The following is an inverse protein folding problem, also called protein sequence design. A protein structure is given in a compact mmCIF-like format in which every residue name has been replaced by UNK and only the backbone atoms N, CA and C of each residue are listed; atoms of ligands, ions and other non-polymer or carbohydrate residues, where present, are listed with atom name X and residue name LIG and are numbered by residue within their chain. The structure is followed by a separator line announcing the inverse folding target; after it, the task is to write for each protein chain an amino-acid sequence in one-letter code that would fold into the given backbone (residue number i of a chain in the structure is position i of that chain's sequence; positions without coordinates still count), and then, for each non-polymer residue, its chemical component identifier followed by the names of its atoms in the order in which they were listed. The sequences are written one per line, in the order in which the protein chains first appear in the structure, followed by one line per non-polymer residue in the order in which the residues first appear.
data_IF_225056781439
#
_entry.id   IF_225056781439
#
_cell.length_a   1.000
_cell.length_b   1.000
_cell.length_c   1.000
_cell.angle_alpha   90.00
_cell.angle_beta   90.00
_cell.angle_gamma   90.00
#
_symmetry.space_group_name_H-M   'P 1'
#
loop_
_entity.id
_entity.type
_entity.pdbx_description
1 polymer ?
#
# COMPACT_ATOMS: atom_id res chain seq x y z
N UNK A 1 22.68 25.17 12.77
CA UNK A 1 23.31 23.95 13.75
C UNK A 1 25.38 23.48 12.45
N UNK A 2 25.36 24.79 11.42
CA UNK A 2 27.09 24.29 12.01
C UNK A 2 26.74 23.19 10.41
N UNK A 3 26.32 22.64 9.45
CA UNK A 3 26.46 22.06 8.92
C UNK A 3 26.60 20.16 9.27
N UNK A 4 27.12 19.31 8.37
CA UNK A 4 26.72 17.65 8.69
C UNK A 4 27.71 17.54 9.75
N UNK A 5 28.73 17.92 9.24
CA UNK A 5 30.34 17.82 10.63
C UNK A 5 29.81 18.49 11.59
N UNK A 6 29.55 19.46 11.70
CA UNK A 6 29.37 20.23 12.89
C UNK A 6 28.47 19.11 13.65
N UNK A 7 27.14 18.86 12.85
CA UNK A 7 25.95 17.96 13.70
C UNK A 7 26.92 16.66 14.23
N UNK A 8 27.53 16.10 13.66
CA UNK A 8 27.96 14.77 13.82
C UNK A 8 29.42 15.33 14.97
N UNK A 9 30.19 15.93 14.56
CA UNK A 9 30.79 16.17 16.07
C UNK A 9 30.15 16.39 17.37
N UNK A 10 29.28 17.45 17.08
CA UNK A 10 28.38 17.67 18.38
C UNK A 10 27.39 16.35 18.99
N UNK A 11 27.58 15.38 18.34
CA UNK A 11 26.37 14.00 18.47
C UNK A 11 27.56 13.29 19.18
N UNK A 12 28.53 13.39 18.65
CA UNK A 12 29.08 11.88 18.76
C UNK A 12 30.05 12.45 20.52
N UNK A 13 30.14 13.88 21.21
CA UNK A 13 30.37 14.39 22.70
C UNK A 13 28.55 13.78 22.94
N UNK A 14 27.89 13.80 22.65
CA UNK A 14 26.50 13.55 23.50
C UNK A 14 26.34 12.37 23.61
N UNK A 15 26.60 11.25 21.72
CA UNK A 15 27.07 9.93 22.53
C UNK A 15 27.92 9.19 23.65
N UNK A 16 29.10 10.11 23.66
CA UNK A 16 30.18 9.56 24.86
C UNK A 16 29.40 9.94 25.90
N UNK A 17 28.41 11.13 26.14
CA UNK A 17 27.52 11.45 27.82
C UNK A 17 26.66 10.08 27.74
N UNK A 18 26.68 8.97 26.59
CA UNK A 18 25.39 8.61 26.87
C UNK A 18 23.81 9.13 26.52
N UNK A 19 23.61 10.74 26.05
CA UNK A 19 22.68 10.95 25.58
C UNK A 19 21.82 10.35 24.17
N UNK A 20 21.98 9.46 24.34
CA UNK A 20 21.41 8.47 23.01
C UNK A 20 20.20 8.87 22.03
N UNK A 21 19.54 9.27 22.95
CA UNK A 21 17.79 9.92 23.08
C UNK A 21 18.15 10.97 21.55
N UNK A 22 18.63 11.43 22.55
CA UNK A 22 19.26 13.10 21.56
C UNK A 22 20.22 12.75 20.41
N UNK A 23 20.99 12.12 20.71
CA UNK A 23 22.18 11.76 19.30
C UNK A 23 20.89 11.09 18.16
N UNK A 24 20.23 9.92 18.34
CA UNK A 24 19.33 9.14 17.68
C UNK A 24 18.32 10.65 16.62
N UNK A 25 17.73 11.60 17.59
CA UNK A 25 16.99 12.78 16.80
C UNK A 25 17.84 13.47 16.09
N UNK A 26 18.80 14.44 16.31
CA UNK A 26 19.76 14.80 15.39
C UNK A 26 20.40 14.47 14.58
N UNK A 27 20.92 12.92 14.45
CA UNK A 27 21.56 12.72 13.28
C UNK A 27 20.82 12.38 12.67
N UNK A 28 19.36 12.13 12.67
CA UNK A 28 18.42 11.46 12.18
C UNK A 28 18.05 12.78 10.62
N UNK A 29 18.43 13.84 11.22
CA UNK A 29 18.09 15.01 10.06
C UNK A 29 19.38 14.82 9.12
N UNK A 30 20.44 14.64 9.45
CA UNK A 30 21.69 14.49 8.55
C UNK A 30 21.69 13.29 7.46
N UNK A 31 20.71 12.09 8.02
CA UNK A 31 20.38 11.05 7.15
C UNK A 31 19.42 11.50 6.22
N UNK A 32 18.23 11.70 6.93
CA UNK A 32 17.16 12.61 5.69
C UNK A 32 17.41 13.44 4.84
N UNK A 33 18.90 14.34 5.44
CA UNK A 33 19.06 15.42 4.43
C UNK A 33 20.11 14.62 3.23
N UNK A 34 21.03 13.91 3.77
CA UNK A 34 22.26 13.20 3.14
C UNK A 34 22.21 11.79 3.40
N UNK A 35 21.33 11.02 2.31
CA UNK A 35 21.28 9.68 3.13
C UNK A 35 22.57 8.84 2.45
N UNK A 36 23.37 9.43 1.89
CA UNK A 36 24.98 8.40 1.65
C UNK A 36 25.90 9.25 2.37
N UNK A 37 25.20 9.40 3.74
CA UNK A 37 26.58 9.88 4.10
C UNK A 37 26.54 8.80 5.59
N UNK A 38 27.23 7.93 5.14
CA UNK A 38 27.89 6.63 5.99
C UNK A 38 28.20 6.82 7.55
N UNK A 39 28.88 7.89 7.35
CA UNK A 39 29.30 8.32 9.16
C UNK A 39 28.11 8.84 10.03
N UNK A 40 27.18 9.79 9.31
CA UNK A 40 25.94 9.69 9.67
C UNK A 40 25.14 8.53 9.75
N UNK A 41 24.48 7.90 9.15
CA UNK A 41 24.24 6.29 9.48
C UNK A 41 24.59 5.80 9.97
N UNK A 42 26.08 5.34 10.54
CA UNK A 42 26.59 4.77 11.58
C UNK A 42 26.55 5.47 12.55
N UNK A 43 26.51 6.48 13.01
CA UNK A 43 26.33 7.49 14.35
C UNK A 43 25.26 7.03 14.84
N UNK A 44 23.80 7.31 13.85
CA UNK A 44 23.10 7.27 14.01
C UNK A 44 22.49 5.79 14.79
N UNK A 45 22.62 4.33 13.95
CA UNK A 45 22.62 3.06 14.28
C UNK A 45 23.33 2.91 15.33
N UNK A 46 24.54 3.23 15.82
CA UNK A 46 24.81 3.18 17.09
C UNK A 46 24.40 3.33 18.30
N UNK A 47 23.96 4.61 18.38
CA UNK A 47 22.56 5.49 19.16
C UNK A 47 21.56 4.60 19.28
N UNK A 48 20.85 4.26 17.98
CA UNK A 48 19.41 3.17 18.48
C UNK A 48 19.64 2.37 18.67
N UNK A 49 21.05 1.43 18.63
CA UNK A 49 21.53 0.20 18.99
C UNK A 49 21.75 -0.02 20.77
N UNK A 50 22.49 1.40 21.14
CA UNK A 50 22.07 1.59 22.82
C UNK A 50 20.95 1.41 23.58
N UNK A 51 20.22 2.35 22.72
CA UNK A 51 18.70 2.61 22.96
C UNK A 51 17.94 1.25 23.27
N UNK A 52 18.38 0.34 22.22
CA UNK A 52 17.36 -1.38 21.84
C UNK A 52 18.44 -2.10 22.84
N UNK A 53 19.62 -1.62 23.87
CA UNK A 53 20.07 -2.25 24.76
C UNK A 53 19.68 -1.96 26.03
N UNK A 54 19.00 -0.73 26.08
CA UNK A 54 18.26 -0.51 27.04
C UNK A 54 17.21 -0.44 27.26
N UNK A 55 16.23 -0.87 26.12
CA UNK A 55 15.00 -0.90 26.06
C UNK A 55 14.37 -1.99 26.95
N UNK A 56 13.28 -1.74 27.75
CA UNK A 56 12.15 -3.31 28.43
C UNK A 56 11.20 -3.32 28.02
N UNK A 57 11.39 -2.70 26.84
CA UNK A 57 10.25 -3.27 25.84
C UNK A 57 10.62 -3.80 24.62
N UNK A 58 10.06 -4.90 24.48
CA UNK A 58 10.50 -6.41 23.24
C UNK A 58 10.15 -5.31 21.97
N UNK A 59 8.89 -4.63 22.13
CA UNK A 59 9.01 -4.11 20.78
C UNK A 59 9.98 -2.82 20.22
N UNK A 60 9.79 -1.96 21.24
CA UNK A 60 11.34 -1.21 21.29
C UNK A 60 12.34 -1.50 21.02
N UNK A 61 12.90 -2.30 21.86
CA UNK A 61 14.33 -3.18 21.54
C UNK A 61 13.89 -3.52 19.89
N UNK A 62 13.15 -4.38 19.32
CA UNK A 62 13.08 -4.45 18.16
C UNK A 62 12.93 -3.65 16.66
N UNK A 63 12.24 -2.35 17.16
CA UNK A 63 12.35 -1.29 15.99
C UNK A 63 14.00 -0.77 16.11
N UNK A 64 14.51 -0.33 17.20
CA UNK A 64 15.50 0.18 17.45
C UNK A 64 16.59 -0.37 16.93
N UNK A 65 17.00 -1.98 17.02
CA UNK A 65 17.63 -2.76 16.21
C UNK A 65 17.40 -3.37 15.03
N UNK A 66 16.17 -3.12 14.36
CA UNK A 66 15.98 -3.06 13.36
C UNK A 66 16.31 -1.51 12.54
N UNK A 67 16.12 -0.70 12.90
CA UNK A 67 16.24 0.56 12.39
C UNK A 67 18.03 0.81 11.95
N UNK A 68 18.82 0.12 13.40
CA UNK A 68 20.34 0.40 13.19
C UNK A 68 20.65 -0.86 12.29
N UNK A 69 20.43 -2.20 11.67
CA UNK A 69 20.33 -2.81 10.55
C UNK A 69 20.46 -2.01 9.91
N UNK A 70 19.31 -1.52 9.13
CA UNK A 70 19.02 -1.02 7.97
C UNK A 70 19.34 0.35 8.03
N UNK A 71 19.98 1.17 8.56
CA UNK A 71 20.65 1.94 8.48
C UNK A 71 22.47 1.62 8.02
N UNK A 72 22.97 0.71 8.50
CA UNK A 72 24.53 0.13 8.12
C UNK A 72 24.25 -0.76 6.91
N UNK A 73 23.13 -1.39 6.68
CA UNK A 73 23.08 -2.74 5.46
C UNK A 73 21.92 -2.31 4.08
N UNK A 74 21.35 -0.90 4.57
CA UNK A 74 20.12 -0.96 3.64
C UNK A 74 18.92 -1.76 4.42
N UNK A 75 18.03 -1.38 3.60
CA UNK A 75 16.43 -2.32 3.68
C UNK A 75 16.58 -3.80 2.69
N UNK A 76 16.71 -4.89 3.22
CA UNK A 76 16.39 -5.86 2.75
C UNK A 76 15.40 -6.55 2.05
N UNK A 77 14.81 -6.62 0.84
CA UNK A 77 13.90 -6.76 0.79
C UNK A 77 13.84 -8.59 0.26
N UNK A 78 13.09 -9.01 1.30
CA UNK A 78 12.71 -10.37 1.16
C UNK A 78 11.05 -10.49 0.73
N UNK A 79 10.82 -11.88 0.16
CA UNK A 79 10.02 -12.33 0.19
C UNK A 79 8.64 -12.16 1.21
N UNK A 80 7.90 -11.51 1.01
CA UNK A 80 6.61 -10.99 1.73
C UNK A 80 5.30 -11.82 0.90
N UNK A 81 4.00 -11.94 1.14
CA UNK A 81 3.18 -11.99 0.38
C UNK A 81 2.50 -10.83 0.11
N UNK A 82 2.29 -11.50 -1.57
CA UNK A 82 1.99 -9.90 -1.96
C UNK A 82 0.21 -10.04 -2.20
N UNK A 83 -0.08 -11.09 -1.76
CA UNK A 83 -1.93 -10.60 -1.75
C UNK A 83 -1.94 -10.94 0.09
N UNK A 84 -3.28 -10.90 0.02
CA UNK A 84 -4.61 -11.07 1.73
C UNK A 84 -4.20 -12.47 0.87
N UNK A 85 -4.80 -13.11 2.16
CA UNK A 85 -4.45 -14.60 1.79
C UNK A 85 -5.86 -15.05 1.30
N UNK A 86 -6.12 -16.21 0.66
CA UNK A 86 -7.13 -16.75 0.13
C UNK A 86 -8.55 -16.77 0.73
N UNK A 87 -8.03 -17.10 2.44
CA UNK A 87 -9.58 -17.13 3.53
C UNK A 87 -9.78 -15.51 3.80
N UNK A 88 -9.09 -14.69 3.89
CA UNK A 88 -9.27 -13.69 3.91
C UNK A 88 -10.01 -12.33 2.81
N UNK A 89 -9.72 -13.09 1.56
CA UNK A 89 -10.55 -12.42 0.39
C UNK A 89 -11.82 -13.62 0.25
N UNK A 90 -12.12 -14.34 0.39
CA UNK A 90 -13.14 -15.26 0.79
C UNK A 90 -14.41 -14.35 1.64
N UNK A 91 -13.80 -13.94 2.47
CA UNK A 91 -14.65 -13.49 3.77
C UNK A 91 -15.07 -12.05 3.57
N UNK A 92 -14.25 -11.23 2.28
CA UNK A 92 -14.81 -9.68 2.29
C UNK A 92 -16.11 -9.76 1.44
N UNK A 93 -16.90 -8.93 1.84
CA UNK A 93 -17.99 -8.79 1.17
C UNK A 93 -17.77 -8.22 0.19
N UNK A 94 -18.68 -7.79 -1.04
CA UNK A 94 -18.38 -7.11 -2.36
C UNK A 94 -18.29 -5.67 -2.14
N UNK A 95 -18.62 -5.25 -0.40
CA UNK A 95 -18.48 -3.69 -0.25
C UNK A 95 -17.28 -3.69 -0.23
N UNK A 96 -16.78 -4.54 0.75
CA UNK A 96 -15.51 -4.35 1.51
C UNK A 96 -14.31 -4.61 0.23
N UNK A 97 -14.79 -5.35 -0.50
CA UNK A 97 -14.05 -5.22 -2.05
C UNK A 97 -13.86 -3.79 -2.83
N UNK A 98 -15.11 -3.07 -2.75
CA UNK A 98 -15.25 -1.97 -3.20
C UNK A 98 -14.46 -0.93 -3.19
N UNK A 99 -14.20 -0.93 -1.59
CA UNK A 99 -13.62 -0.22 -0.19
C UNK A 99 -12.29 -0.02 -0.55
N UNK A 100 -11.77 -1.84 -0.91
CA UNK A 100 -10.54 -1.76 -0.91
C UNK A 100 -9.69 -1.48 -2.12
N UNK A 101 -10.72 -1.53 -3.20
CA UNK A 101 -10.28 -1.16 -4.70
C UNK A 101 -10.18 0.64 -4.62
N UNK A 102 -11.22 0.78 -3.59
CA UNK A 102 -10.66 2.49 -3.82
C UNK A 102 -10.17 3.07 -3.33
N UNK A 103 -9.20 2.32 -2.26
CA UNK A 103 -8.06 2.92 -1.33
C UNK A 103 -6.89 2.56 -2.59
N UNK A 104 -6.47 1.72 -3.15
CA UNK A 104 -5.71 1.32 -4.15
C UNK A 104 -5.74 2.19 -5.46
N UNK A 105 -6.66 3.44 -5.46
CA UNK A 105 -6.80 4.03 -7.01
C UNK A 105 -5.64 5.42 -6.73
N UNK A 106 -4.96 5.20 -8.51
CA UNK A 106 -4.49 6.57 -8.13
C UNK A 106 -4.53 7.50 -8.52
N UNK A 107 -5.63 8.18 -7.23
CA UNK A 107 -6.08 9.43 -7.77
C UNK A 107 -5.49 10.34 -8.55
N UNK A 108 -4.06 10.76 -8.47
CA UNK A 108 -3.55 11.85 -9.71
C UNK A 108 -3.93 11.02 -11.22
N UNK A 109 -3.69 9.74 -11.17
CA UNK A 109 -3.80 9.34 -12.36
C UNK A 109 -5.27 9.14 -13.19
N UNK A 110 -6.56 9.23 -12.03
CA UNK A 110 -8.08 8.90 -11.80
C UNK A 110 -8.41 10.60 -11.89
N UNK A 111 -7.91 11.88 -12.07
CA UNK A 111 -8.22 12.78 -11.75
C UNK A 111 -9.52 13.74 -12.68
N UNK A 112 -8.92 13.19 -14.15
CA UNK A 112 -9.93 13.61 -14.93
C UNK A 112 -10.57 12.28 -15.81
N UNK A 113 -10.70 11.04 -14.89
CA UNK A 113 -11.28 9.84 -15.23
C UNK A 113 -13.00 10.01 -14.65
N UNK A 114 -13.55 10.28 -15.90
CA UNK A 114 -15.42 9.91 -15.08
C UNK A 114 -15.73 8.60 -15.98
N UNK A 115 -15.98 7.56 -15.16
CA UNK A 115 -16.64 6.29 -15.07
C UNK A 115 -17.65 5.71 -14.37
N UNK A 116 -18.80 5.15 -14.75
CA UNK A 116 -19.66 4.48 -14.34
C UNK A 116 -19.97 3.12 -14.52
N UNK A 117 -19.96 2.08 -13.71
CA UNK A 117 -20.00 0.50 -14.14
C UNK A 117 -21.21 0.05 -13.13
N UNK A 118 -21.43 -0.75 -14.08
CA UNK A 118 -22.67 -1.64 -12.93
C UNK A 118 -21.80 -3.09 -12.68
N UNK A 119 -21.99 -3.82 -11.50
CA UNK A 119 -21.22 -4.90 -11.19
C UNK A 119 -22.40 -6.06 -10.96
N UNK A 120 -22.36 -7.14 -11.24
CA UNK A 120 -23.91 -7.97 -11.26
C UNK A 120 -23.35 -9.21 -10.24
N UNK A 121 -23.54 -9.77 -9.19
CA UNK A 121 -22.86 -11.25 -8.49
C UNK A 121 -23.69 -12.25 -9.17
N UNK A 122 -24.40 -12.02 -10.05
CA UNK A 122 -25.67 -13.01 -9.96
C UNK A 122 -26.94 -12.82 -8.62
N UNK A 123 -27.62 -14.39 -8.71
CA UNK A 123 -28.47 -13.97 -7.75
C UNK A 123 -28.19 -13.99 -6.05
N UNK A 124 -27.54 -14.64 -5.58
CA UNK A 124 -26.48 -14.52 -4.40
C UNK A 124 -25.79 -13.54 -4.06
N UNK A 125 -25.57 -12.45 -5.10
CA UNK A 125 -24.63 -11.46 -4.99
C UNK A 125 -24.71 -9.91 -4.92
N UNK A 126 -25.81 -9.79 -5.70
CA UNK A 126 -26.79 -8.86 -5.77
C UNK A 126 -25.81 -7.92 -6.60
N UNK A 127 -26.48 -6.98 -6.95
CA UNK A 127 -26.38 -6.00 -8.08
C UNK A 127 -25.47 -4.20 -7.25
N UNK A 128 -24.49 -3.78 -7.38
CA UNK A 128 -23.76 -2.66 -7.56
C UNK A 128 -23.27 -1.28 -8.71
N UNK A 129 -23.60 -0.05 -8.12
CA UNK A 129 -23.27 0.89 -8.92
C UNK A 129 -21.84 1.30 -8.56
N UNK A 130 -21.18 1.30 -9.82
CA UNK A 130 -19.62 1.85 -9.04
C UNK A 130 -18.85 2.98 -9.79
N UNK A 131 -18.96 4.20 -9.43
CA UNK A 131 -18.81 5.39 -10.06
C UNK A 131 -17.19 5.64 -9.97
N UNK A 132 -16.29 5.76 -10.72
CA UNK A 132 -15.03 6.61 -10.76
C UNK A 132 -15.04 8.32 -11.54
N UNK A 133 -14.74 9.17 -9.92
CA UNK A 133 -15.16 10.46 -10.47
C UNK A 133 -14.08 11.59 -9.99
N UNK A 134 -13.97 12.36 -10.23
CA UNK A 134 -12.45 12.86 -9.40
C UNK A 134 -11.32 12.43 -8.97
N UNK A 135 -11.05 11.71 -9.24
CA UNK A 135 -10.16 10.39 -8.71
C UNK A 135 -10.66 10.23 -7.33
N UNK A 136 -11.57 9.75 -7.23
CA UNK A 136 -12.46 9.21 -6.78
C UNK A 136 -13.19 7.91 -6.60
N UNK A 137 -13.20 6.80 -6.17
CA UNK A 137 -14.34 5.36 -6.23
C UNK A 137 -14.92 5.51 -5.14
N UNK A 138 -16.57 5.47 -5.46
CA UNK A 138 -18.07 5.39 -4.87
C UNK A 138 -18.18 3.74 -5.52
N UNK A 139 -18.88 3.27 -4.51
CA UNK A 139 -19.96 2.34 -4.79
C UNK A 139 -21.02 2.34 -4.09
N UNK A 140 -22.17 1.70 -4.81
CA UNK A 140 -23.97 1.79 -4.17
C UNK A 140 -24.45 0.53 -4.39
N UNK A 141 -24.57 -0.11 -3.09
CA UNK A 141 -25.11 -1.27 -3.49
C UNK A 141 -27.20 -1.64 -3.59
N UNK A 142 -26.96 -2.21 -4.29
CA UNK A 142 -28.76 -2.75 -4.74
C UNK A 142 -29.06 -1.56 -6.07
N UNK A 143 -28.04 -0.72 -6.73
CA UNK A 143 -28.80 0.21 -7.43
C UNK A 143 -28.31 0.08 -8.92
N UNK A 144 -28.14 0.19 -9.83
CA UNK A 144 -27.84 -0.26 -11.26
C UNK A 144 -27.92 1.29 -12.06
N UNK A 145 -26.97 1.66 -12.50
CA UNK A 145 -27.11 3.37 -13.26
C UNK A 145 -27.32 2.87 -14.98
N UNK A 146 -28.84 3.48 -15.26
CA UNK A 146 -29.19 3.34 -16.36
C UNK A 146 -28.27 3.98 -17.60
N UNK A 147 -27.23 4.65 -17.44
CA UNK A 147 -26.06 5.25 -17.96
C UNK A 147 -24.65 4.96 -18.12
N UNK A 148 -24.60 3.37 -17.21
CA UNK A 148 -23.28 2.95 -17.19
C UNK A 148 -22.58 2.67 -18.79
N UNK A 149 -21.66 2.88 -18.54
CA UNK A 149 -20.15 2.86 -19.53
C UNK A 149 -20.15 1.55 -19.94
N UNK A 150 -20.11 0.17 -18.71
CA UNK A 150 -20.19 -0.58 -18.84
C UNK A 150 -21.09 -1.81 -17.73
N UNK A 151 -21.70 -2.73 -17.53
CA UNK A 151 -22.32 -3.49 -17.03
C UNK A 151 -21.08 -4.98 -17.37
N UNK A 152 -20.74 -5.38 -15.67
CA UNK A 152 -19.51 -6.80 -15.35
C UNK A 152 -20.74 -7.36 -14.30
N UNK A 153 -21.09 -8.91 -15.30
CA UNK A 153 -21.65 -10.19 -14.32
C UNK A 153 -20.79 -10.84 -14.21
N UNK A 154 -20.09 -10.96 -13.00
CA UNK A 154 -19.41 -12.62 -12.70
C UNK A 154 -19.92 -13.01 -11.06
N UNK A 155 -19.64 -14.07 -11.11
CA UNK A 155 -19.85 -14.57 -9.85
C UNK A 155 -18.76 -14.40 -8.54
N UNK A 156 -19.13 -14.48 -7.23
CA UNK A 156 -18.39 -13.78 -6.46
C UNK A 156 -16.74 -14.70 -5.91
N UNK A 157 -16.98 -16.07 -6.66
CA UNK A 157 -16.14 -16.79 -6.76
C UNK A 157 -14.86 -17.02 -8.02
N UNK A 158 -15.26 -16.38 -9.16
CA UNK A 158 -14.83 -15.67 -10.13
C UNK A 158 -14.01 -14.15 -10.39
N UNK A 159 -14.57 -13.63 -8.84
CA UNK A 159 -14.27 -12.61 -8.42
C UNK A 159 -13.19 -12.82 -7.62
N UNK A 160 -13.33 -13.65 -6.49
CA UNK A 160 -12.19 -14.18 -5.90
C UNK A 160 -10.61 -14.53 -6.71
N UNK A 161 -10.82 -15.08 -7.41
CA UNK A 161 -9.68 -16.03 -8.33
C UNK A 161 -8.98 -14.69 -8.91
N UNK A 162 -9.30 -13.58 -9.64
CA UNK A 162 -9.11 -12.48 -10.08
C UNK A 162 -8.15 -11.61 -9.21
N UNK A 163 -8.61 -11.35 -8.46
CA UNK A 163 -8.07 -10.85 -6.96
C UNK A 163 -7.24 -11.39 -6.27
N UNK A 164 -7.04 -12.74 -6.26
CA UNK A 164 -5.89 -13.91 -6.17
C UNK A 164 -5.01 -14.08 -6.67
N UNK A 165 -5.12 -13.17 -8.31
CA UNK A 165 -4.14 -13.77 -9.03
C UNK A 165 -4.34 -15.11 -9.67
N UNK A 166 -5.24 -15.88 -9.29
CA UNK A 166 -5.13 -17.51 -9.77
C UNK A 166 -5.90 -17.27 -11.61
N UNK A 167 -6.31 -16.27 -11.49
CA UNK A 167 -6.94 -16.38 -13.03
C UNK A 167 -6.98 -14.81 -13.59
N UNK A 168 -6.72 -14.36 -14.65
CA UNK A 168 -6.79 -12.97 -15.31
C UNK A 168 -8.29 -12.69 -15.68
N UNK A 169 -8.30 -11.23 -15.92
CA UNK A 169 -10.03 -10.82 -16.10
C UNK A 169 -10.00 -11.50 -17.28
N UNK A 170 -9.12 -10.99 -18.74
CA UNK A 170 -8.69 -11.66 -20.10
C UNK A 170 -9.34 -12.97 -20.00
N UNK A 171 -8.85 -14.15 -19.13
CA UNK A 171 -8.99 -15.78 -19.00
C UNK A 171 -10.08 -15.65 -18.80
N UNK A 172 -10.60 -15.37 -17.65
CA UNK A 172 -12.38 -15.23 -17.47
C UNK A 172 -12.99 -14.83 -18.07
N UNK A 173 -13.29 -13.87 -18.76
CA UNK A 173 -13.76 -13.55 -19.83
C UNK A 173 -13.90 -14.41 -20.83
N UNK A 174 -12.82 -14.73 -21.18
CA UNK A 174 -12.57 -15.98 -22.64
C UNK A 174 -13.33 -17.25 -22.36
N UNK A 175 -13.55 -17.69 -20.86
CA UNK A 175 -14.41 -18.83 -20.31
C UNK A 175 -16.12 -18.51 -20.17
N UNK A 176 -15.95 -17.30 -20.53
CA UNK A 176 -17.41 -16.89 -20.55
C UNK A 176 -18.13 -16.85 -19.21
N UNK A 177 -17.13 -17.04 -17.92
CA UNK A 177 -17.04 -16.54 -16.60
C UNK A 177 -17.55 -15.44 -16.13
N UNK A 178 -16.77 -15.01 -17.23
CA UNK A 178 -17.30 -12.78 -16.90
C UNK A 178 -17.69 -12.75 -18.04
N UNK A 179 -18.86 -11.82 -18.25
CA UNK A 179 -19.65 -10.88 -19.01
C UNK A 179 -19.86 -9.99 -19.08
N UNK A 180 -18.92 -8.74 -19.84
CA UNK A 180 -18.74 -7.28 -20.11
C UNK A 180 -20.01 -7.29 -21.06
N UNK A 181 -20.79 -6.10 -21.03
CA UNK A 181 -21.72 -5.22 -22.04
C UNK A 181 -21.01 -4.13 -21.69
N UNK A 182 -21.47 -3.41 -22.94
CA UNK A 182 -21.09 -1.81 -23.06
C UNK A 182 -19.75 -1.47 -23.35
N UNK A 183 -19.14 -0.16 -23.55
CA UNK A 183 -17.74 0.11 -23.51
C UNK A 183 -16.03 -0.09 -22.63
N UNK A 184 -15.77 -1.95 -23.75
CA UNK A 184 -15.18 -2.74 -22.96
C UNK A 184 -13.80 -1.55 -22.81
N UNK A 185 -13.39 -0.69 -23.58
CA UNK A 185 -12.09 0.18 -23.37
C UNK A 185 -11.86 0.95 -22.44
N UNK A 186 -13.25 1.11 -21.98
CA UNK A 186 -13.13 1.92 -20.12
C UNK A 186 -12.73 0.84 -19.35
N UNK A 187 -13.04 0.16 -18.92
CA UNK A 187 -12.97 -1.01 -18.24
C UNK A 187 -11.28 -1.43 -17.82
N UNK A 188 -10.36 -1.81 -18.58
CA UNK A 188 -9.45 -1.48 -18.99
C UNK A 188 -8.22 -0.71 -18.31
N UNK A 189 -9.06 1.05 -18.84
CA UNK A 189 -8.34 2.16 -18.10
C UNK A 189 -8.61 1.96 -16.82
N UNK A 190 -9.81 1.59 -16.41
CA UNK A 190 -10.09 1.63 -14.83
C UNK A 190 -8.85 0.77 -14.16
N UNK A 191 -8.71 -0.40 -14.46
CA UNK A 191 -7.60 -1.79 -14.03
C UNK A 191 -6.48 -0.66 -13.73
N UNK A 192 -5.95 -0.30 -15.04
CA UNK A 192 -4.89 0.67 -15.27
C UNK A 192 -4.73 1.47 -14.25
N UNK A 193 -5.95 2.23 -13.53
CA UNK A 193 -5.46 3.33 -12.17
C UNK A 193 -5.02 2.43 -10.97
N UNK A 194 -5.38 1.32 -11.21
CA UNK A 194 -4.93 0.58 -9.76
C UNK A 194 -3.25 1.04 -9.86
N UNK A 195 -3.02 1.62 -8.27
CA UNK A 195 -1.04 1.18 -7.86
C UNK A 195 -0.80 0.74 -7.45
#
# INVERSE_FOLDING_TARGET
MGGADAILQKAKQDYDQGNFRWVAQVVSKVVFTDPNNQAARNLEADALEQLGYQAESGPWRNFYLTGAQELRNGVQKLPTPNTASPDTVRAMTPEMFFDYLAVHINGEKAADAKTVLNFDFGEDGGTYKVELENGVLNHTAGVEASDADATITLSRDVLNKIVLKEETLKEATAKEDVKITGKCGKTQRAVRLYG
#
